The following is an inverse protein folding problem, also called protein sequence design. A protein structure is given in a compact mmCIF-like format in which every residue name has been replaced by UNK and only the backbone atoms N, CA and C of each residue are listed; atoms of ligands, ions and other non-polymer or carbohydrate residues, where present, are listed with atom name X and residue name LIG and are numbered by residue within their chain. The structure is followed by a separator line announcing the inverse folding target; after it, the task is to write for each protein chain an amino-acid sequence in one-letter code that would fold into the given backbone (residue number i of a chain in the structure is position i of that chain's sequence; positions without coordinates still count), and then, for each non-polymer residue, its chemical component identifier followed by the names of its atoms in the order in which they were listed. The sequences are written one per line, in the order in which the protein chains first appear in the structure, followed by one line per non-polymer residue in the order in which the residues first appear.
data_IF_784758711553
#
_entry.id   IF_784758711553
#
_cell.length_a   1.000
_cell.length_b   1.000
_cell.length_c   1.000
_cell.angle_alpha   90.00
_cell.angle_beta   90.00
_cell.angle_gamma   90.00
#
_symmetry.space_group_name_H-M   'P 1'
#
loop_
_entity.id
_entity.type
_entity.pdbx_description
1 polymer ?
#
# COMPACT_ATOMS: atom_id res chain seq x y z
N UNK A 1 -10.76 -10.70 -18.51
CA UNK A 1 -10.45 -10.63 -19.40
C UNK A 1 -8.37 -10.97 -19.38
N UNK A 2 -7.82 -10.58 -20.40
CA UNK A 2 -6.40 -10.18 -20.01
C UNK A 2 -5.86 -9.00 -20.11
N UNK A 3 -5.28 -8.21 -19.66
CA UNK A 3 -4.70 -7.43 -19.79
C UNK A 3 -2.84 -7.13 -19.75
N UNK A 4 -2.48 -6.15 -19.68
CA UNK A 4 -0.91 -6.62 -19.34
C UNK A 4 -0.47 -5.42 -18.12
N UNK A 5 0.46 -6.14 -17.15
CA UNK A 5 0.61 -5.32 -15.90
C UNK A 5 0.58 -4.16 -16.37
N UNK A 6 1.83 -3.51 -17.48
CA UNK A 6 1.84 -1.85 -17.73
C UNK A 6 0.33 -1.41 -17.80
N UNK A 7 -0.62 -1.79 -18.12
CA UNK A 7 -1.71 -1.20 -18.38
C UNK A 7 -2.73 -1.23 -17.37
N UNK A 8 -2.41 -2.12 -16.53
CA UNK A 8 -3.04 -2.38 -14.94
C UNK A 8 -1.93 -0.80 -13.99
N UNK A 9 -0.76 -0.15 -13.77
CA UNK A 9 0.33 0.51 -13.56
C UNK A 9 -0.83 1.72 -14.01
N UNK A 10 -0.78 1.70 -15.11
CA UNK A 10 -1.08 3.71 -16.22
C UNK A 10 -2.85 3.24 -15.61
N UNK A 11 -3.58 2.36 -15.81
CA UNK A 11 -5.67 2.62 -15.32
C UNK A 11 -5.24 2.92 -13.83
N UNK A 12 -4.51 2.21 -13.13
CA UNK A 12 -5.00 2.59 -11.52
C UNK A 12 -4.68 3.77 -11.01
N UNK A 13 -3.00 4.31 -12.26
CA UNK A 13 -2.82 5.88 -11.47
C UNK A 13 -3.92 6.83 -11.87
N UNK A 14 -4.63 6.46 -13.21
CA UNK A 14 -5.52 7.53 -14.06
C UNK A 14 -6.50 7.49 -12.86
N UNK A 15 -7.03 5.98 -12.87
CA UNK A 15 -8.34 6.14 -11.08
C UNK A 15 -8.12 6.66 -10.10
N UNK A 16 -6.77 7.19 -9.45
CA UNK A 16 -6.14 7.66 -8.47
C UNK A 16 -6.38 8.91 -8.73
N UNK A 17 -5.96 9.36 -10.12
CA UNK A 17 -6.16 11.24 -10.56
C UNK A 17 -7.41 11.46 -10.77
N UNK A 18 -8.72 10.24 -10.98
CA UNK A 18 -10.10 10.70 -11.40
C UNK A 18 -10.94 10.39 -10.15
N UNK A 19 -10.07 10.08 -9.19
CA UNK A 19 -11.08 10.14 -7.76
C UNK A 19 -10.19 11.34 -6.77
N UNK A 20 -9.13 12.50 -7.41
CA UNK A 20 -8.58 13.55 -7.10
C UNK A 20 -7.54 13.46 -6.27
N UNK A 21 -6.62 12.36 -6.35
CA UNK A 21 -5.48 12.33 -5.92
C UNK A 21 -4.88 13.11 -6.52
N UNK A 22 -3.56 13.60 -5.77
CA UNK A 22 -2.32 13.99 -6.39
C UNK A 22 -1.67 13.56 -7.28
N UNK A 23 -0.91 13.73 -8.44
CA UNK A 23 -0.59 13.43 -9.76
C UNK A 23 0.73 12.39 -8.45
N UNK A 24 2.13 12.90 -7.89
CA UNK A 24 2.78 11.66 -7.35
C UNK A 24 2.52 10.84 -6.99
N UNK A 25 1.12 11.20 -5.79
CA UNK A 25 0.46 9.81 -5.26
C UNK A 25 -0.32 8.64 -5.87
N UNK A 26 -0.99 9.53 -7.14
CA UNK A 26 -1.38 8.54 -7.87
C UNK A 26 -0.82 8.00 -8.86
N UNK A 27 1.16 7.94 -8.53
CA UNK A 27 1.79 7.06 -9.68
C UNK A 27 2.59 6.14 -8.81
N UNK A 28 2.51 6.77 -7.51
CA UNK A 28 2.71 5.65 -6.61
C UNK A 28 1.59 4.68 -6.22
N UNK A 29 0.70 5.03 -6.90
CA UNK A 29 -1.03 4.30 -6.23
C UNK A 29 -0.63 2.99 -7.67
N UNK A 30 -0.76 3.66 -8.92
CA UNK A 30 -0.38 2.82 -9.56
C UNK A 30 0.91 1.74 -9.89
N UNK A 31 1.96 2.01 -8.93
CA UNK A 31 3.08 0.69 -8.96
C UNK A 31 3.14 0.16 -8.23
N UNK A 32 2.14 0.47 -6.45
CA UNK A 32 1.73 -0.34 -5.58
C UNK A 32 0.52 -1.39 -6.75
N UNK A 33 0.00 -1.09 -6.67
CA UNK A 33 -1.16 -2.15 -7.76
C UNK A 33 -0.55 -2.83 -8.74
N UNK A 34 0.41 -2.62 -9.50
CA UNK A 34 1.72 -3.11 -10.57
C UNK A 34 2.24 -3.81 -9.58
N UNK A 35 2.63 -4.06 -8.60
CA UNK A 35 3.67 -4.72 -7.55
C UNK A 35 2.41 -5.85 -7.16
N UNK A 36 1.30 -5.72 -6.50
CA UNK A 36 0.41 -6.75 -6.27
C UNK A 36 0.28 -7.57 -7.31
N UNK A 37 -0.25 -6.72 -8.49
CA UNK A 37 -0.87 -7.39 -9.28
C UNK A 37 0.55 -8.76 -10.08
N UNK A 38 1.65 -8.66 -10.06
CA UNK A 38 2.66 -9.22 -10.68
C UNK A 38 3.39 -10.45 -9.54
N UNK A 39 2.45 -10.28 -8.21
CA UNK A 39 2.82 -10.90 -7.47
C UNK A 39 1.49 -11.72 -6.93
N UNK A 40 0.26 -11.62 -7.52
CA UNK A 40 -1.15 -12.46 -7.59
C UNK A 40 -1.45 -12.02 -6.18
N UNK A 41 -1.33 -10.97 -5.18
CA UNK A 41 -1.48 -11.21 -4.51
C UNK A 41 -3.07 -10.15 -4.16
N UNK A 42 -3.76 -10.66 -3.58
CA UNK A 42 -5.46 -10.16 -3.47
C UNK A 42 -6.12 -9.44 -4.82
N UNK A 43 -5.63 -9.50 -5.59
CA UNK A 43 -6.35 -9.29 -7.10
C UNK A 43 -6.37 -7.19 -6.91
N UNK A 44 -7.22 -7.10 -8.72
CA UNK A 44 -7.67 -5.58 -8.24
C UNK A 44 -8.57 -4.97 -7.42
N UNK A 45 -9.60 -6.07 -6.77
CA UNK A 45 -10.21 -5.97 -5.68
C UNK A 45 -9.92 -4.27 -4.69
N UNK A 46 -8.37 -4.66 -4.01
CA UNK A 46 -7.76 -4.16 -2.68
C UNK A 46 -7.74 -2.77 -3.80
N UNK A 47 -6.68 -2.59 -4.79
CA UNK A 47 -7.10 -1.05 -5.27
C UNK A 47 -8.23 -0.18 -5.24
N UNK A 48 -9.28 -1.36 -6.01
CA UNK A 48 -10.61 -0.65 -6.08
C UNK A 48 -11.24 -0.32 -4.89
N UNK A 49 -11.20 -1.41 -3.40
CA UNK A 49 -11.63 -1.21 -2.41
C UNK A 49 -11.17 0.35 -1.85
N UNK A 50 -9.87 0.70 -1.77
CA UNK A 50 -9.28 1.87 -1.25
C UNK A 50 -9.78 3.43 -2.59
N UNK A 51 -10.05 3.14 -3.81
CA UNK A 51 -10.42 3.90 -4.36
C UNK A 51 -12.22 4.12 -3.79
N UNK A 52 -12.96 3.50 -3.92
CA UNK A 52 -14.24 3.73 -3.47
C UNK A 52 -14.41 3.84 -1.82
N UNK A 53 -13.55 3.57 -0.90
CA UNK A 53 -13.45 4.34 0.56
C UNK A 53 -13.22 5.57 0.25
N UNK A 54 -12.24 5.77 -0.90
CA UNK A 54 -12.32 7.42 -1.04
C UNK A 54 -13.17 8.32 -1.54
N UNK A 55 -13.05 7.62 -2.25
CA UNK A 55 -14.66 8.12 -3.12
C UNK A 55 -16.11 8.27 -2.31
N UNK A 56 -16.08 7.62 -1.49
CA UNK A 56 -17.35 7.97 -0.73
C UNK A 56 -17.24 8.74 0.90
N UNK A 57 -16.04 9.42 0.97
CA UNK A 57 -15.63 9.99 1.98
C UNK A 57 -15.55 8.98 3.07
N UNK A 58 -15.45 7.21 3.09
CA UNK A 58 -15.50 6.59 4.25
C UNK A 58 -13.76 6.43 4.93
N UNK A 59 -12.85 7.01 4.13
CA UNK A 59 -11.59 7.38 4.21
C UNK A 59 -11.32 8.34 3.58
N UNK A 60 -10.18 9.75 4.02
CA UNK A 60 -9.37 10.43 4.42
C UNK A 60 -8.49 10.99 3.41
N UNK A 61 -8.06 11.80 3.02
CA UNK A 61 -5.96 12.42 2.79
C UNK A 61 -6.21 12.72 4.71
N UNK A 62 -4.64 12.80 4.78
CA UNK A 62 -3.78 13.09 6.16
C UNK A 62 -4.35 14.60 6.29
N UNK A 63 -5.20 14.39 7.59
CA UNK A 63 -5.94 15.21 8.25
C UNK A 63 -5.01 16.35 8.80
N UNK A 64 -4.36 15.68 9.76
CA UNK A 64 -3.23 16.18 11.50
C UNK A 64 -1.81 15.23 11.00
N UNK A 65 -0.74 15.76 11.18
CA UNK A 65 0.62 15.35 11.10
C UNK A 65 1.31 16.16 12.43
N UNK A 66 0.89 15.19 13.62
CA UNK A 66 1.69 15.47 15.18
C UNK A 66 3.06 14.50 14.85
N UNK A 67 4.24 15.85 15.81
CA UNK A 67 5.58 15.20 15.52
C UNK A 67 5.99 14.53 17.18
N UNK A 68 5.40 14.57 18.01
CA UNK A 68 5.50 13.97 19.68
C UNK A 68 4.81 13.21 20.12
N UNK A 69 5.36 11.98 20.74
CA UNK A 69 7.16 11.30 20.54
C UNK A 69 7.07 11.03 19.49
N UNK A 70 6.30 10.48 18.45
CA UNK A 70 6.92 10.07 17.62
C UNK A 70 5.51 10.91 15.96
N UNK A 71 5.97 10.24 14.83
CA UNK A 71 4.92 11.17 14.20
C UNK A 71 3.80 10.64 14.09
N UNK A 72 2.75 11.41 13.81
CA UNK A 72 1.52 10.33 13.71
C UNK A 72 0.61 11.20 13.02
N UNK A 73 -0.10 10.26 11.53
CA UNK A 73 -0.80 10.78 10.20
C UNK A 73 -2.00 10.16 10.85
N UNK A 74 -3.31 11.14 10.95
CA UNK A 74 -4.48 11.05 11.61
C UNK A 74 -5.47 11.20 9.95
N UNK A 75 -6.57 10.46 9.68
CA UNK A 75 -7.86 11.06 9.24
C UNK A 75 -8.51 12.18 9.96
N UNK A 76 -9.04 13.04 9.17
CA UNK A 76 -10.34 13.58 9.87
C UNK A 76 -11.03 13.14 10.84
N UNK A 77 -12.16 13.41 11.99
CA UNK A 77 -12.69 13.18 13.11
C UNK A 77 -13.83 11.89 12.31
N UNK A 78 -13.94 10.86 12.50
CA UNK A 78 -15.12 9.95 12.35
C UNK A 78 -14.47 8.98 10.62
N UNK A 79 -13.61 9.55 9.67
CA UNK A 79 -13.09 8.82 8.65
C UNK A 79 -11.75 7.38 9.02
N UNK A 80 -11.75 7.04 8.11
CA UNK A 80 -10.75 5.83 8.15
C UNK A 80 -9.35 6.88 7.14
N UNK A 81 -8.09 6.72 7.53
CA UNK A 81 -6.94 7.49 7.07
C UNK A 81 -6.46 6.40 5.44
N UNK A 82 -6.70 7.21 4.64
CA UNK A 82 -6.62 6.48 2.98
C UNK A 82 -5.40 5.91 2.69
N UNK A 83 -5.29 4.73 1.93
CA UNK A 83 -4.04 4.19 1.73
C UNK A 83 -3.40 4.78 0.84
N UNK A 84 -4.64 5.13 -0.33
CA UNK A 84 -3.84 6.14 -1.22
C UNK A 84 -2.47 7.29 -0.98
N UNK A 85 -2.88 8.18 0.35
CA UNK A 85 -2.27 9.01 0.89
C UNK A 85 -1.10 8.42 1.66
N UNK A 86 -1.63 7.52 2.48
CA UNK A 86 -0.83 6.73 3.95
C UNK A 86 0.45 6.26 3.23
N UNK A 87 0.43 5.44 2.39
CA UNK A 87 1.25 4.62 2.20
C UNK A 87 2.86 5.52 2.21
N UNK A 88 2.58 6.39 0.65
CA UNK A 88 3.75 7.27 0.45
C UNK A 88 4.31 8.34 1.38
N UNK A 89 3.18 8.46 1.80
CA UNK A 89 3.17 10.59 2.86
C UNK A 89 4.31 9.32 3.94
N UNK A 90 3.68 8.29 4.24
CA UNK A 90 4.74 7.85 5.44
C UNK A 90 6.14 7.48 5.45
N UNK A 91 6.01 6.48 4.29
CA UNK A 91 7.12 6.26 3.44
C UNK A 91 8.40 7.27 3.16
N UNK A 92 7.74 8.45 2.86
CA UNK A 92 8.08 9.88 2.62
C UNK A 92 9.36 10.77 3.64
N UNK A 93 8.36 10.88 5.08
CA UNK A 93 8.37 10.78 6.11
C UNK A 93 9.71 10.05 6.72
N UNK A 94 9.43 9.27 7.07
CA UNK A 94 10.10 7.78 7.16
C UNK A 94 11.64 7.86 6.97
N UNK A 95 11.78 8.36 5.88
CA UNK A 95 13.74 8.60 5.34
C UNK A 95 13.79 9.33 5.25
N UNK A 96 12.79 11.13 5.21
CA UNK A 96 13.75 12.30 5.90
C UNK A 96 13.81 12.56 6.71
N UNK A 97 12.89 12.29 8.32
CA UNK A 97 12.91 12.21 10.08
C UNK A 97 13.68 11.50 10.34
N UNK A 98 14.32 10.11 10.12
CA UNK A 98 14.79 9.21 10.59
C UNK A 98 13.79 8.26 11.75
N UNK A 99 12.42 8.93 12.12
CA UNK A 99 11.60 8.68 13.51
C UNK A 99 10.70 7.09 12.91
N UNK A 100 9.69 6.61 13.59
CA UNK A 100 8.99 6.05 13.69
C UNK A 100 7.59 6.94 12.88
N UNK A 101 6.93 6.08 12.51
CA UNK A 101 5.42 6.63 12.14
C UNK A 101 4.41 5.90 12.11
N UNK A 102 3.16 6.38 12.95
CA UNK A 102 2.23 5.85 13.34
C UNK A 102 0.79 6.46 12.43
N UNK A 103 0.21 5.36 11.78
CA UNK A 103 -0.97 5.25 11.10
C UNK A 103 -2.34 5.43 11.56
N UNK A 104 -2.98 5.69 11.90
CA UNK A 104 -4.35 5.73 12.62
C UNK A 104 -5.54 5.35 11.70
N UNK A 105 -6.22 4.18 12.12
CA UNK A 105 -7.54 3.82 11.36
C UNK A 105 -7.39 3.35 9.70
N UNK A 106 -5.98 2.71 9.40
CA UNK A 106 -5.58 2.88 7.95
C UNK A 106 -6.65 1.82 6.80
N UNK A 107 -7.46 2.69 6.12
CA UNK A 107 -8.24 1.50 5.43
C UNK A 107 -8.33 0.17 4.66
N UNK A 108 -6.75 0.51 4.04
CA UNK A 108 -6.51 -0.73 3.46
C UNK A 108 -4.91 -1.04 3.69
N UNK A 109 -4.65 -1.54 4.78
CA UNK A 109 -3.19 -2.00 5.02
C UNK A 109 -2.09 -2.38 4.32
N UNK A 110 -2.77 -3.41 3.63
CA UNK A 110 -1.81 -4.17 2.66
C UNK A 110 -0.88 -3.23 1.66
N UNK A 111 -1.76 -2.11 0.85
CA UNK A 111 -0.94 -1.29 0.21
C UNK A 111 -0.11 -0.27 0.69
N UNK A 112 -0.07 0.13 2.22
CA UNK A 112 0.37 0.82 2.76
C UNK A 112 1.72 -0.05 2.97
N UNK A 113 1.87 -1.78 3.31
CA UNK A 113 2.23 -2.77 3.46
C UNK A 113 3.65 -2.87 2.27
N UNK A 114 2.74 -2.21 0.96
CA UNK A 114 3.56 -2.59 0.06
C UNK A 114 4.47 -1.39 -0.94
N UNK A 115 3.79 0.02 0.02
CA UNK A 115 4.81 1.21 -0.45
C UNK A 115 5.31 1.07 0.66
N UNK A 116 5.78 0.73 1.42
CA UNK A 116 7.22 0.52 2.27
C UNK A 116 8.03 -0.21 1.54
N UNK A 117 7.72 -1.84 0.99
CA UNK A 117 8.31 -2.53 0.09
C UNK A 117 9.19 -1.43 -1.27
N UNK A 118 8.81 -0.99 -1.46
CA UNK A 118 8.39 0.17 -3.08
C UNK A 118 9.84 0.91 -2.65
N UNK A 119 9.47 1.83 -1.07
CA UNK A 119 10.47 2.84 -0.71
C UNK A 119 11.26 2.10 -0.07
N UNK A 120 11.29 0.62 0.16
CA UNK A 120 12.93 -0.17 0.88
C UNK A 120 13.91 -0.61 -0.43
N UNK A 121 13.19 -0.56 -1.69
CA UNK A 121 14.18 -0.77 -3.03
C UNK A 121 14.36 0.48 -3.30
N UNK A 122 13.69 1.98 -3.27
CA UNK A 122 14.40 3.23 -4.05
C UNK A 122 15.42 3.78 -2.96
N UNK A 123 15.10 3.50 -1.47
CA UNK A 123 15.73 4.69 -0.63
C UNK A 123 16.92 3.27 -0.30
N UNK A 124 16.87 1.93 -0.38
CA UNK A 124 18.21 1.05 0.11
C UNK A 124 18.11 1.29 1.54
N UNK A 125 16.56 1.09 2.22
CA UNK A 125 16.52 1.13 3.59
C UNK A 125 15.62 -0.28 3.94
N UNK A 126 15.66 -0.55 5.16
CA UNK A 126 14.93 -1.64 5.77
C UNK A 126 13.88 -1.30 6.44
N UNK A 127 12.71 -1.23 6.11
CA UNK A 127 11.62 -0.86 6.59
C UNK A 127 10.79 -2.13 7.77
N UNK A 128 10.41 -2.05 9.24
CA UNK A 128 9.52 -2.67 9.77
C UNK A 128 8.41 -1.84 9.73
N UNK A 129 7.07 -2.97 8.86
CA UNK A 129 5.78 -2.58 9.07
C UNK A 129 5.00 -3.21 10.00
N UNK A 130 4.19 -2.81 11.14
CA UNK A 130 3.96 -3.37 12.75
C UNK A 130 2.32 -3.26 11.71
N UNK A 131 1.40 -4.14 12.12
CA UNK A 131 -0.21 -3.87 12.10
C UNK A 131 -0.34 -3.80 13.38
N UNK A 132 -1.21 -3.39 14.50
CA UNK A 132 -1.49 -2.88 15.35
C UNK A 132 -2.80 -3.43 15.71
N UNK A 133 -3.22 -4.50 16.44
CA UNK A 133 -4.25 -5.23 16.46
C UNK A 133 -4.77 -4.62 17.63
N UNK A 134 -6.12 -4.55 18.25
CA UNK A 134 -6.91 -4.14 19.79
C UNK A 134 -6.18 -5.45 20.61
N UNK A 135 -5.92 -6.75 20.52
CA UNK A 135 -5.14 -7.42 21.39
C UNK A 135 -4.00 -6.71 22.09
N UNK A 136 -3.80 -6.08 21.32
CA UNK A 136 -2.39 -5.52 21.54
C UNK A 136 -1.10 -6.03 20.72
N UNK A 137 -1.28 -7.26 20.12
CA UNK A 137 -0.09 -8.27 19.58
C UNK A 137 -0.04 -8.06 18.00
N UNK A 138 1.40 -7.08 17.54
CA UNK A 138 1.50 -6.86 16.29
C UNK A 138 1.48 -7.56 15.64
N UNK A 139 1.06 -7.81 14.24
CA UNK A 139 1.45 -8.51 13.34
C UNK A 139 2.89 -7.72 12.41
N UNK A 140 3.96 -7.96 12.34
CA UNK A 140 4.87 -7.54 11.82
C UNK A 140 5.21 -8.17 10.77
N UNK A 141 5.71 -7.45 9.61
CA UNK A 141 6.15 -7.37 8.09
C UNK A 141 7.46 -6.59 8.01
N UNK A 142 8.23 -7.40 7.41
CA UNK A 142 9.76 -6.34 7.15
C UNK A 142 9.72 -6.59 5.52
N UNK A 143 10.22 -4.80 5.52
CA UNK A 143 10.06 -4.79 3.19
C UNK A 143 11.66 -4.94 3.85
N UNK A 144 12.44 -5.18 2.76
CA UNK A 144 13.91 -4.91 2.82
C UNK A 144 14.66 -4.95 1.24
N UNK A 145 15.28 -4.21 0.55
CA UNK A 145 15.31 -4.02 -0.95
C UNK A 145 14.39 -4.51 -1.92
N UNK A 146 13.35 -4.39 -1.88
CA UNK A 146 11.78 -4.85 -2.27
C UNK A 146 11.33 -6.06 -2.24
N UNK A 147 11.69 -7.02 -1.44
CA UNK A 147 11.28 -8.47 -0.58
C UNK A 147 10.72 -7.78 0.94
N UNK A 148 9.93 -8.79 0.60
CA UNK A 148 8.79 -9.13 2.12
C UNK A 148 9.09 -10.41 2.63
N UNK A 149 9.29 -9.84 4.29
CA UNK A 149 9.57 -10.91 4.57
C UNK A 149 8.74 -11.20 5.74
N UNK A 150 7.80 -12.03 6.08
CA UNK A 150 6.74 -12.63 7.15
C UNK A 150 5.99 -13.83 7.13
N UNK A 151 5.66 -14.20 8.20
CA UNK A 151 4.98 -14.89 7.88
C UNK A 151 3.59 -15.05 7.09
N UNK A 152 2.78 -16.38 6.49
CA UNK A 152 1.78 -16.69 5.58
C UNK A 152 0.41 -15.70 7.11
N UNK A 153 0.68 -16.29 8.00
CA UNK A 153 -0.45 -15.33 9.21
C UNK A 153 -0.47 -13.94 9.37
N UNK A 154 0.76 -13.80 8.85
CA UNK A 154 0.85 -12.29 9.47
C UNK A 154 0.36 -11.14 7.88
N UNK A 155 0.80 -12.22 6.50
CA UNK A 155 0.22 -11.42 5.78
C UNK A 155 -1.10 -11.45 5.35
N UNK A 156 -2.11 -12.45 5.71
CA UNK A 156 -2.93 -12.96 5.55
C UNK A 156 -3.57 -11.83 6.33
N UNK A 157 -3.34 -11.52 7.74
CA UNK A 157 -3.72 -10.05 8.53
C UNK A 157 -3.89 -8.98 7.55
N UNK A 158 -3.03 -8.55 7.09
CA UNK A 158 -2.65 -7.41 5.80
C UNK A 158 -3.67 -7.25 5.01
N UNK A 159 -3.75 -8.50 4.77
CA UNK A 159 -4.69 -8.55 3.13
C UNK A 159 -6.80 -8.21 3.82
N UNK A 160 -7.06 -8.83 5.20
CA UNK A 160 -8.19 -9.07 5.51
C UNK A 160 -8.22 -8.01 6.69
N UNK A 161 -7.65 -6.98 7.18
CA UNK A 161 -7.86 -6.10 8.01
C UNK A 161 -8.26 -4.90 7.15
N UNK A 162 -9.05 -4.06 7.97
CA UNK A 162 -9.51 -2.83 7.65
C UNK A 162 -9.52 -1.79 9.18
N UNK A 163 -9.54 -0.48 8.84
CA UNK A 163 -9.87 0.85 9.91
C UNK A 163 -8.33 0.39 11.34
N UNK A 164 -7.27 -0.22 10.64
CA UNK A 164 -6.45 -0.61 11.61
C UNK A 164 -5.30 0.45 11.94
N UNK A 165 -4.68 0.33 13.23
CA UNK A 165 -3.35 1.39 13.26
C UNK A 165 -2.32 0.62 12.53
N UNK A 166 -1.54 1.44 12.11
CA UNK A 166 0.19 0.80 11.62
C UNK A 166 1.16 1.40 12.63
N UNK A 167 2.07 0.75 11.94
CA UNK A 167 3.51 1.52 12.85
C UNK A 167 4.95 1.21 11.56
N UNK A 168 5.41 2.32 10.99
CA UNK A 168 6.65 1.97 9.69
C UNK A 168 7.68 2.21 10.85
N UNK A 169 8.46 1.92 11.52
CA UNK A 169 10.02 2.02 11.48
C UNK A 169 11.43 1.22 10.50
N UNK A 170 12.10 2.53 10.77
CA UNK A 170 13.19 2.29 10.05
C UNK A 170 14.15 1.34 10.57
N UNK A 171 15.00 0.18 10.32
CA UNK A 171 15.19 -0.91 10.78
C UNK A 171 16.83 -1.40 10.17
N UNK A 172 17.33 -2.16 10.23
CA UNK A 172 18.71 -2.22 9.34
C UNK A 172 18.40 -4.40 8.98
N UNK A 173 18.60 -4.19 8.15
CA UNK A 173 18.64 -5.58 7.05
C UNK A 173 19.05 -6.86 7.89
N UNK A 174 19.79 -6.59 9.05
CA UNK A 174 20.56 -7.81 9.44
C UNK A 174 19.88 -8.10 10.44
N UNK A 175 18.81 -7.43 11.48
CA UNK A 175 17.99 -7.53 12.40
C UNK A 175 16.73 -8.81 11.51
N UNK A 176 16.48 -8.33 9.85
CA UNK A 176 15.02 -8.91 9.25
C UNK A 176 15.52 -10.12 8.49
N UNK A 177 16.55 -11.41 8.88
CA UNK A 177 16.86 -12.26 8.37
C UNK A 177 16.13 -13.46 8.93
N UNK A 178 15.79 -13.59 10.49
CA UNK A 178 15.05 -14.50 11.02
C UNK A 178 13.56 -14.64 10.53
N UNK A 179 12.87 -13.64 9.84
CA UNK A 179 11.45 -13.79 9.01
C UNK A 179 11.80 -14.61 8.16
N UNK A 180 10.83 -15.27 7.53
CA UNK A 180 10.86 -15.89 6.27
C UNK A 180 10.74 -14.62 4.78
N UNK A 181 11.51 -15.05 3.34
CA UNK A 181 10.87 -14.60 1.96
C UNK A 181 9.98 -14.92 1.91
N UNK A 182 8.41 -14.03 2.52
CA UNK A 182 6.83 -14.57 1.51
C UNK A 182 7.32 -13.70 0.38
N UNK A 183 7.25 -12.79 0.08
CA UNK A 183 7.86 -12.39 -1.51
C UNK A 183 9.23 -11.68 -1.77
N UNK A 184 9.78 -12.28 -3.08
CA UNK A 184 10.99 -11.76 -3.51
C UNK A 184 10.90 -10.30 -4.11
N UNK A 185 11.92 -9.65 -4.40
CA UNK A 185 11.73 -8.36 -4.66
C UNK A 185 11.37 -8.54 -6.66
N UNK A 186 12.56 -9.88 -6.88
CA UNK A 186 11.85 -9.58 -8.40
C UNK A 186 10.51 -10.93 -8.42
N UNK A 187 9.54 -10.40 -9.28
CA UNK A 187 8.52 -11.37 -9.93
C UNK A 187 9.30 -12.57 -10.46
N UNK A 188 8.51 -13.36 -10.80
CA UNK A 188 9.00 -14.54 -11.66
C UNK A 188 9.04 -14.03 -13.27
N UNK A 189 9.81 -14.53 -13.97
CA UNK A 189 9.51 -13.70 -15.29
C UNK A 189 8.36 -14.42 -16.31
N UNK A 190 8.07 -15.75 -15.26
CA UNK A 190 6.77 -16.20 -16.37
C UNK A 190 5.68 -15.16 -16.40
N UNK A 191 5.63 -14.57 -15.42
CA UNK A 191 4.69 -13.92 -14.82
C UNK A 191 4.26 -12.70 -15.98
N UNK A 192 5.71 -11.90 -16.89
CA UNK A 192 5.39 -11.23 -17.46
C UNK A 192 5.22 -11.47 -19.29
N UNK A 193 5.51 -13.03 -19.28
CA UNK A 193 5.00 -13.35 -20.49
C UNK A 193 3.08 -13.37 -20.58
N UNK A 194 2.30 -13.81 -19.93
CA UNK A 194 0.79 -14.38 -19.85
C UNK A 194 0.11 -12.83 -20.06
N UNK A 195 0.49 -11.53 -19.18
CA UNK A 195 -0.50 -10.96 -18.62
C UNK A 195 -0.99 -11.05 -17.33
N UNK A 196 -1.75 -10.27 -16.77
CA UNK A 196 -2.54 -10.66 -15.74
C UNK A 196 -4.06 -10.67 -16.17
N UNK A 197 -4.66 -12.11 -15.45
CA UNK A 197 -6.08 -12.40 -15.77
C UNK A 197 -7.02 -11.65 -15.08
N UNK A 198 -7.64 -10.72 -15.02
CA UNK A 198 -8.65 -9.90 -14.09
C UNK A 198 -9.92 -10.15 -14.28
N UNK A 199 -10.89 -9.78 -13.20
CA UNK A 199 -12.01 -9.75 -13.74
C UNK A 199 -12.68 -8.54 -14.05
N UNK A 200 -13.63 -8.93 -15.27
CA UNK A 200 -13.64 -7.52 -15.89
C UNK A 200 -14.73 -6.71 -15.64
N UNK A 201 -15.25 -6.92 -14.71
CA UNK A 201 -16.53 -6.20 -13.78
C UNK A 201 -16.05 -5.29 -12.59
N UNK A 202 -14.55 -5.17 -12.45
CA UNK A 202 -13.91 -4.75 -11.35
C UNK A 202 -12.97 -3.98 -12.27
N UNK A 203 -12.69 -4.38 -13.37
CA UNK A 203 -11.23 -3.75 -14.34
C UNK A 203 -12.50 -2.08 -14.77
N UNK A 204 -13.74 -2.65 -15.28
CA UNK A 204 -14.87 -1.56 -15.69
C UNK A 204 -15.17 -0.21 -15.00
N UNK A 205 -14.94 -0.90 -13.36
CA UNK A 205 -14.98 -0.07 -12.26
C UNK A 205 -13.70 0.84 -12.41
N UNK A 206 -12.71 0.11 -12.25
CA UNK A 206 -11.39 1.03 -12.03
C UNK A 206 -11.73 1.89 -13.39
N UNK A 207 -11.76 1.63 -14.63
CA UNK A 207 -11.62 2.35 -15.69
C UNK A 207 -13.06 3.47 -15.59
N UNK A 208 -13.91 3.35 -15.02
CA UNK A 208 -14.85 4.54 -14.71
C UNK A 208 -14.14 5.77 -13.67
N UNK A 209 -13.30 5.03 -13.11
CA UNK A 209 -12.80 6.09 -12.02
C UNK A 209 -11.79 6.65 -12.87
N UNK A 210 -11.17 5.82 -14.21
CA UNK A 210 -9.79 6.38 -14.77
C UNK A 210 -10.16 7.65 -15.76
N UNK A 211 -11.91 7.14 -15.88
CA UNK A 211 -12.60 8.18 -17.08
C UNK A 211 -12.73 9.42 -16.43
N UNK A 212 -12.34 9.55 -15.03
CA UNK A 212 -13.31 11.29 -14.52
C UNK A 212 -12.21 11.98 -14.88
N UNK A 213 -10.95 11.76 -14.67
CA UNK A 213 -9.27 12.29 -15.16
C UNK A 213 -9.99 12.76 -16.57
N UNK A 214 -10.22 12.60 -17.54
CA UNK A 214 -10.77 13.63 -19.11
C UNK A 214 -11.78 14.38 -18.76
N UNK A 215 -12.13 14.97 -17.55
CA UNK A 215 -13.75 16.30 -17.41
C UNK A 215 -12.86 16.85 -16.72
#
# INVERSE_FOLDING_TARGET
MKVSFSEIEVTFRKAALGAGTPLGLAEDFGRVNYWLETRKIGSLSVGLAALNAFDTEDSGSVATVESEPEWNLSPQSGQKLSALYAGSSACDLLCAQHAAIHLRKVDVPLLVLVSAVLASYEHSSAIQVELLAADGTPAVACCDSGMVRADAAVLERFTVASALDMRLIRTSSGQLRNYPVAFPAKAPDEVFTEGATVDETEWNRIEQYAKRMLV
#
